data_IF_237195503975
#
_entry.id   IF_237195503975
#
_cell.length_a   1.000
_cell.length_b   1.000
_cell.length_c   1.000
_cell.angle_alpha   90.00
_cell.angle_beta   90.00
_cell.angle_gamma   90.00
#
_symmetry.space_group_name_H-M   'P 1'
#
loop_
_entity.id
_entity.type
_entity.pdbx_description
1 polymer ?
#
# COMPACT_ATOMS: atom_id res chain seq x y z
N UNK A 1 -16.59 12.59 -0.07
CA UNK A 1 -15.62 13.74 0.49
C UNK A 1 -14.43 13.40 -0.16
N UNK A 2 -13.86 12.22 0.33
CA UNK A 2 -12.20 12.35 -0.26
C UNK A 2 -12.01 11.98 -1.82
N UNK A 3 -13.31 11.11 -2.34
CA UNK A 3 -13.26 10.86 -3.87
C UNK A 3 -13.20 12.31 -4.62
N UNK A 4 -14.22 13.49 -4.22
CA UNK A 4 -14.71 14.46 -4.48
C UNK A 4 -13.41 15.45 -4.29
N UNK A 5 -12.33 15.33 -3.26
CA UNK A 5 -11.28 16.33 -3.16
C UNK A 5 -9.95 15.68 -3.91
N UNK A 6 -10.25 14.34 -4.07
CA UNK A 6 -9.08 13.78 -5.60
C UNK A 6 -9.44 14.10 -6.78
N UNK A 7 -10.55 14.40 -6.89
CA UNK A 7 -11.10 14.89 -8.47
C UNK A 7 -10.51 16.52 -8.57
N UNK A 8 -10.85 16.98 -7.76
CA UNK A 8 -9.95 18.35 -7.58
C UNK A 8 -9.18 18.42 -7.50
N UNK A 9 -8.11 18.44 -6.53
CA UNK A 9 -6.78 17.84 -7.27
C UNK A 9 -6.24 17.45 -8.41
N UNK A 10 -7.07 16.42 -9.08
CA UNK A 10 -6.56 15.91 -10.89
C UNK A 10 -6.24 16.90 -11.18
N UNK A 11 -7.23 17.98 -11.43
CA UNK A 11 -7.76 19.39 -12.51
C UNK A 11 -6.54 20.00 -11.68
N UNK A 12 -5.63 20.27 -10.70
CA UNK A 12 -4.58 20.63 -10.42
C UNK A 12 -3.09 20.25 -11.46
N UNK A 13 -2.06 21.21 -11.78
CA UNK A 13 -1.22 20.64 -12.63
C UNK A 13 -0.46 19.71 -12.59
N UNK A 14 -0.15 18.71 -13.52
CA UNK A 14 0.93 17.61 -13.02
C UNK A 14 1.85 17.79 -12.06
N UNK A 15 2.53 19.13 -11.99
CA UNK A 15 4.21 18.78 -10.93
C UNK A 15 3.53 18.74 -9.54
N UNK A 16 2.45 19.16 -9.41
CA UNK A 16 1.57 19.30 -7.67
C UNK A 16 1.16 17.23 -7.14
N UNK A 17 0.95 16.74 -8.38
CA UNK A 17 1.16 15.08 -8.82
C UNK A 17 2.27 14.50 -8.02
N UNK A 18 3.39 15.11 -8.46
CA UNK A 18 4.55 14.51 -8.40
C UNK A 18 5.28 14.79 -6.90
N UNK A 19 4.68 16.35 -6.34
CA UNK A 19 4.92 16.44 -4.88
C UNK A 19 4.45 15.60 -4.21
N UNK A 20 2.85 15.91 -4.08
CA UNK A 20 1.82 15.26 -3.09
C UNK A 20 2.63 13.80 -2.99
N UNK A 21 2.46 13.03 -4.17
CA UNK A 21 2.89 11.47 -3.86
C UNK A 21 4.27 11.72 -3.38
N UNK A 22 5.19 12.45 -3.63
CA UNK A 22 6.59 12.14 -3.09
C UNK A 22 6.03 11.98 -1.61
N UNK A 23 5.54 13.36 -0.68
CA UNK A 23 5.47 13.20 0.45
C UNK A 23 4.42 12.07 0.90
N UNK A 24 3.18 11.93 0.26
CA UNK A 24 2.63 10.49 0.70
C UNK A 24 3.53 9.33 0.63
N UNK A 25 4.13 8.74 -0.47
CA UNK A 25 5.20 7.91 0.17
C UNK A 25 6.80 8.18 1.00
N UNK A 26 7.02 9.01 1.75
CA UNK A 26 7.55 9.25 2.36
C UNK A 26 6.52 8.88 3.99
N UNK A 27 5.48 9.65 4.28
CA UNK A 27 4.78 9.08 5.40
C UNK A 27 4.95 7.32 5.59
N UNK A 28 4.50 6.68 4.40
CA UNK A 28 4.56 5.31 4.68
C UNK A 28 6.17 4.68 4.94
N UNK A 29 7.10 5.06 4.09
CA UNK A 29 7.91 4.59 4.30
C UNK A 29 8.89 4.41 6.18
N UNK A 30 8.07 6.30 6.25
CA UNK A 30 8.71 6.52 7.59
C UNK A 30 8.20 5.31 8.49
N UNK A 31 6.63 5.43 8.50
CA UNK A 31 5.95 4.55 9.17
C UNK A 31 6.24 2.90 9.52
N UNK A 32 6.68 2.36 8.06
CA UNK A 32 6.90 1.25 8.39
C UNK A 32 8.47 0.83 8.87
N UNK A 33 9.00 1.57 8.83
CA UNK A 33 10.76 2.09 9.28
C UNK A 33 10.61 1.45 11.12
N UNK A 34 9.49 2.98 11.79
CA UNK A 34 9.21 2.43 13.15
C UNK A 34 8.79 1.63 13.14
N UNK A 35 7.82 0.81 12.67
CA UNK A 35 6.96 -0.25 13.07
C UNK A 35 7.83 -1.30 12.90
N UNK A 36 9.02 -1.26 12.03
CA UNK A 36 9.83 -2.58 11.93
C UNK A 36 11.26 -2.35 12.93
N UNK A 37 11.55 -0.79 13.35
CA UNK A 37 12.20 -0.82 14.81
C UNK A 37 11.50 -0.97 15.90
N UNK A 38 10.15 -0.47 16.37
CA UNK A 38 9.72 -1.11 17.75
C UNK A 38 9.67 -2.69 17.93
N UNK A 39 8.84 -2.97 16.32
CA UNK A 39 8.72 -4.56 16.75
C UNK A 39 10.00 -4.95 17.41
N UNK A 40 11.36 -4.63 16.25
CA UNK A 40 12.21 -5.27 16.98
C UNK A 40 12.81 -5.22 18.10
N UNK A 41 12.98 -4.14 18.72
CA UNK A 41 12.87 -3.56 20.18
C UNK A 41 11.88 -3.98 21.06
N UNK A 42 10.79 -4.49 20.65
CA UNK A 42 10.16 -5.41 21.69
C UNK A 42 10.48 -6.54 21.07
N UNK A 43 10.75 -7.56 20.62
CA UNK A 43 11.07 -8.58 20.30
C UNK A 43 12.49 -8.94 21.44
N UNK A 44 13.72 -7.86 21.12
CA UNK A 44 14.63 -8.12 21.77
C UNK A 44 15.07 -7.51 23.19
N UNK A 45 14.21 -6.90 23.55
CA UNK A 45 13.77 -6.50 24.86
C UNK A 45 12.66 -7.48 25.79
N UNK A 46 12.44 -8.58 25.41
CA UNK A 46 11.41 -9.94 25.88
C UNK A 46 9.95 -9.35 25.99
N UNK A 47 9.55 -8.39 25.42
CA UNK A 47 8.11 -7.39 25.46
C UNK A 47 6.83 -8.90 25.66
N UNK A 48 6.41 -8.83 26.92
CA UNK A 48 4.86 -9.45 26.81
C UNK A 48 3.84 -9.01 26.72
N UNK A 49 3.25 -9.08 25.72
CA UNK A 49 2.10 -9.13 25.50
C UNK A 49 0.95 -8.79 26.55
N UNK A 50 -0.40 -8.38 26.19
CA UNK A 50 -1.50 -7.98 27.62
C UNK A 50 -2.28 -9.84 27.41
N UNK A 51 -1.79 -10.60 26.04
CA UNK A 51 -2.60 -12.15 26.11
C UNK A 51 -1.50 -12.55 26.77
N UNK A 52 -0.48 -11.78 27.61
CA UNK A 52 0.30 -13.45 28.02
C UNK A 52 1.61 -13.64 26.95
N UNK A 53 1.59 -13.59 25.99
CA UNK A 53 2.53 -13.65 24.82
C UNK A 53 4.11 -13.32 24.94
N UNK A 54 4.92 -13.53 24.99
CA UNK A 54 6.30 -12.87 24.92
C UNK A 54 6.60 -12.51 23.43
N UNK A 55 7.02 -11.65 22.86
CA UNK A 55 7.26 -11.35 21.54
C UNK A 55 8.85 -12.28 21.65
N UNK A 56 8.64 -12.66 20.07
CA UNK A 56 9.64 -13.88 19.19
C UNK A 56 9.45 -14.42 17.99
N UNK A 57 10.65 -14.17 17.32
CA UNK A 57 10.35 -15.18 15.85
C UNK A 57 9.64 -16.35 15.77
N UNK A 58 9.55 -17.10 17.01
CA UNK A 58 9.00 -18.36 17.29
C UNK A 58 7.85 -18.18 16.43
N UNK A 59 6.73 -17.38 17.24
CA UNK A 59 5.74 -17.29 16.63
C UNK A 59 5.23 -17.05 15.01
N UNK A 60 6.07 -17.46 14.48
CA UNK A 60 6.21 -17.30 12.86
C UNK A 60 5.74 -19.14 12.61
N UNK A 61 6.25 -20.11 13.18
CA UNK A 61 5.91 -21.31 12.94
C UNK A 61 5.68 -22.65 14.63
N UNK A 62 5.31 -21.82 15.43
CA UNK A 62 5.46 -22.43 16.68
C UNK A 62 3.52 -22.57 16.84
N UNK A 63 2.80 -21.86 16.21
CA UNK A 63 2.01 -22.24 16.10
C UNK A 63 0.76 -22.64 15.04
N UNK A 64 1.24 -24.18 14.53
CA UNK A 64 1.16 -25.22 13.58
C UNK A 64 1.83 -24.61 12.28
N UNK A 65 2.69 -24.15 12.85
CA UNK A 65 3.80 -24.05 11.52
C UNK A 65 3.59 -22.90 10.35
N UNK A 66 3.67 -23.02 8.85
CA UNK A 66 3.55 -22.20 7.92
C UNK A 66 2.09 -22.51 7.41
N UNK A 67 1.73 -23.33 7.68
CA UNK A 67 0.53 -23.89 6.89
C UNK A 67 -0.50 -24.43 7.67
N UNK A 68 -1.12 -23.52 8.95
CA UNK A 68 -1.44 -24.12 10.19
C UNK A 68 -3.43 -24.14 10.11
N UNK A 69 -3.86 -23.78 8.82
CA UNK A 69 -4.78 -23.85 8.16
C UNK A 69 -5.16 -24.84 7.05
N UNK A 70 -3.91 -25.68 6.71
CA UNK A 70 -3.68 -26.44 5.66
C UNK A 70 -3.63 -25.53 4.26
N UNK A 71 -3.65 -26.58 3.05
CA UNK A 71 -4.01 -25.84 1.56
C UNK A 71 -5.04 -24.85 1.28
N UNK A 72 -5.71 -25.20 1.65
CA UNK A 72 -7.34 -24.11 2.11
C UNK A 72 -7.50 -22.85 2.53
N UNK A 73 -6.82 -22.60 3.44
CA UNK A 73 -6.45 -21.59 4.43
C UNK A 73 -5.30 -20.79 3.66
N UNK A 74 -4.31 -21.35 2.88
CA UNK A 74 -3.30 -20.56 2.18
C UNK A 74 -4.25 -20.40 0.80
N UNK A 75 -4.70 -21.04 0.23
CA UNK A 75 -5.93 -20.19 -1.27
C UNK A 75 -6.39 -19.41 -0.81
N UNK A 76 -7.14 -19.22 0.15
CA UNK A 76 -8.11 -18.30 0.60
C UNK A 76 -7.00 -17.02 1.34
N UNK A 77 -5.71 -17.02 1.53
CA UNK A 77 -5.08 -15.22 1.73
C UNK A 77 -5.01 -15.38 0.74
N UNK A 78 -4.19 -16.27 -0.61
CA UNK A 78 -3.55 -16.06 -1.45
C UNK A 78 -3.95 -14.88 -2.25
N UNK A 79 -5.50 -15.14 -2.47
CA UNK A 79 -6.35 -14.45 -2.68
C UNK A 79 -6.20 -13.08 -2.68
N UNK A 80 -6.46 -12.92 -1.36
CA UNK A 80 -6.21 -11.35 -0.62
C UNK A 80 -5.00 -10.47 -0.53
N UNK A 81 -3.75 -11.83 -0.67
CA UNK A 81 -2.32 -11.15 -0.95
C UNK A 81 -2.31 -10.84 -2.48
N UNK A 82 -2.84 -11.43 -3.51
CA UNK A 82 -2.90 -10.53 -5.19
C UNK A 82 -3.87 -9.74 -4.86
N UNK A 83 -5.25 -9.80 -4.32
CA UNK A 83 -5.86 -8.25 -4.16
C UNK A 83 -4.98 -7.04 -4.05
N UNK A 84 -4.18 -7.18 -2.50
CA UNK A 84 -3.25 -6.21 -2.15
C UNK A 84 -2.62 -5.59 -3.50
N UNK A 85 -2.34 -6.63 -4.44
CA UNK A 85 -0.95 -5.89 -5.19
C UNK A 85 -1.73 -5.50 -6.82
N UNK A 86 -2.72 -5.25 -6.79
CA UNK A 86 -3.63 -4.86 -8.15
C UNK A 86 -3.71 -3.39 -8.03
N UNK A 87 -3.14 -3.14 -9.20
CA UNK A 87 -2.81 -1.90 -9.92
C UNK A 87 -1.19 -1.32 -10.37
N UNK A 88 -0.13 -2.70 -9.54
CA UNK A 88 0.97 -2.84 -10.40
C UNK A 88 1.10 -2.68 -12.08
N UNK A 89 -0.13 -3.22 -12.33
CA UNK A 89 -0.38 -2.98 -14.20
C UNK A 89 -0.21 -1.57 -14.39
N UNK A 90 -0.83 -0.50 -13.50
CA UNK A 90 -0.61 0.86 -13.83
C UNK A 90 0.66 1.21 -14.36
N UNK A 91 2.06 0.86 -14.21
CA UNK A 91 3.53 0.90 -14.90
C UNK A 91 3.52 1.09 -16.09
N UNK A 92 2.22 0.08 -16.75
CA UNK A 92 2.28 -0.28 -18.46
C UNK A 92 1.52 0.94 -18.85
N UNK A 93 0.73 1.83 -17.96
CA UNK A 93 -0.02 3.11 -18.52
C UNK A 93 0.99 4.18 -18.74
N UNK A 94 1.64 4.14 -18.04
CA UNK A 94 2.94 5.17 -17.82
C UNK A 94 3.99 5.17 -18.84
N UNK A 95 4.14 3.58 -19.08
CA UNK A 95 5.35 3.47 -20.07
C UNK A 95 5.52 4.59 -21.31
N UNK A 96 4.46 4.67 -21.92
CA UNK A 96 4.05 5.86 -23.28
C UNK A 96 5.13 6.83 -22.76
N UNK A 97 4.75 7.67 -21.47
CA UNK A 97 5.20 9.05 -21.21
C UNK A 97 6.70 8.98 -20.09
N UNK A 98 7.37 7.96 -19.96
CA UNK A 98 8.40 7.77 -19.26
C UNK A 98 9.49 8.18 -20.85
N UNK A 99 10.54 8.80 -20.11
CA UNK A 99 11.65 8.82 -20.67
C UNK A 99 12.65 8.14 -21.00
N UNK A 100 12.81 7.63 -21.65
CA UNK A 100 13.90 6.40 -22.20
C UNK A 100 13.32 5.03 -21.38
N UNK A 101 11.87 4.62 -21.75
CA UNK A 101 11.63 3.56 -21.46
C UNK A 101 12.37 2.44 -21.75
N UNK A 102 13.56 2.07 -22.24
CA UNK A 102 14.44 0.54 -22.26
C UNK A 102 14.83 0.50 -21.17
N UNK A 103 15.80 2.19 -20.60
CA UNK A 103 16.23 1.56 -19.26
C UNK A 103 15.11 1.86 -18.26
N UNK A 104 14.50 2.81 -18.26
CA UNK A 104 13.80 3.12 -17.07
C UNK A 104 13.10 2.34 -16.53
N UNK A 105 11.88 1.88 -17.57
CA UNK A 105 10.46 0.97 -17.29
C UNK A 105 11.54 -0.48 -16.70
N UNK A 106 12.54 -1.31 -17.50
CA UNK A 106 12.76 -2.67 -16.22
C UNK A 106 13.70 -2.52 -15.36
N UNK A 107 14.22 -1.02 -14.85
CA UNK A 107 14.55 -0.39 -13.21
C UNK A 107 13.66 -0.24 -12.55
N UNK A 108 12.45 0.57 -13.21
CA UNK A 108 11.19 0.02 -11.79
C UNK A 108 10.55 -0.87 -11.27
N UNK A 109 9.92 -1.80 -12.78
CA UNK A 109 9.70 -2.59 -12.58
C UNK A 109 10.34 -3.94 -11.32
N UNK A 110 12.01 -3.69 -12.03
CA UNK A 110 12.47 -4.82 -11.20
C UNK A 110 12.53 -4.20 -9.41
N UNK A 111 12.42 -2.94 -9.29
CA UNK A 111 12.38 -2.42 -7.82
C UNK A 111 11.24 -2.91 -6.96
N UNK A 112 9.94 -3.21 -7.65
CA UNK A 112 9.10 -3.47 -7.20
C UNK A 112 9.16 -5.02 -6.37
N UNK A 113 9.66 -5.84 -7.00
CA UNK A 113 9.51 -7.30 -5.89
C UNK A 113 10.69 -6.41 -4.26
N UNK A 114 11.76 -6.00 -4.53
CA UNK A 114 12.06 -5.59 -3.61
C UNK A 114 11.25 -4.40 -2.24
N UNK A 115 10.72 -3.69 -2.87
CA UNK A 115 9.87 -3.27 -2.34
C UNK A 115 8.67 -3.52 -1.09
N UNK A 116 8.32 -4.52 -1.98
CA UNK A 116 7.06 -5.61 -1.47
C UNK A 116 7.75 -6.61 -0.25
N UNK A 117 9.09 -6.91 -0.44
CA UNK A 117 9.69 -8.24 0.46
C UNK A 117 10.18 -6.82 1.76
N UNK A 118 10.21 -5.59 1.09
CA UNK A 118 11.17 -4.55 2.30
C UNK A 118 9.44 -4.07 3.17
N UNK A 119 8.29 -3.77 2.64
CA UNK A 119 7.05 -2.80 3.07
C UNK A 119 6.07 -4.07 3.24
N UNK A 120 5.85 -4.72 2.75
CA UNK A 120 4.85 -5.29 3.22
C UNK A 120 5.28 -7.03 4.07
N UNK A 121 6.20 -7.96 3.68
CA UNK A 121 7.01 -9.12 4.00
C UNK A 121 7.39 -8.99 5.24
N UNK A 122 8.20 -8.31 5.83
CA UNK A 122 9.06 -7.17 6.80
C UNK A 122 8.15 -7.08 7.76
N UNK A 123 7.45 -5.83 7.30
CA UNK A 123 6.24 -5.61 8.14
C UNK A 123 5.25 -6.49 8.70
N UNK A 124 4.61 -7.99 8.10
CA UNK A 124 4.02 -8.30 8.57
C UNK A 124 4.62 -9.75 9.27
N UNK A 125 5.80 -10.34 9.05
CA UNK A 125 6.68 -11.03 10.12
C UNK A 125 7.10 -10.32 11.58
N UNK A 126 7.34 -9.04 11.35
CA UNK A 126 7.41 -8.17 12.79
C UNK A 126 6.15 -8.33 13.14
N UNK A 127 5.31 -7.49 13.05
CA UNK A 127 3.89 -7.57 13.38
C UNK A 127 3.74 -9.53 13.95
N UNK A 128 3.85 -10.25 12.92
CA UNK A 128 3.32 -11.59 13.44
C UNK A 128 4.87 -12.31 14.62
N UNK A 129 5.84 -11.42 14.72
CA UNK A 129 6.42 -12.38 15.86
C UNK A 129 6.27 -11.59 17.24
N UNK A 130 5.61 -10.22 16.98
CA UNK A 130 4.95 -9.65 18.13
C UNK A 130 3.88 -10.37 19.01
N UNK A 131 2.83 -10.53 17.91
CA UNK A 131 1.51 -11.15 18.30
C UNK A 131 1.06 -12.34 17.22
N UNK A 132 0.65 -13.66 17.89
CA UNK A 132 0.88 -14.43 17.17
C UNK A 132 -0.29 -14.49 16.08
N UNK A 133 -0.28 -15.52 15.63
CA UNK A 133 -1.46 -15.12 14.06
C UNK A 133 -3.24 -15.69 14.95
N UNK A 134 -3.05 -15.88 15.68
CA UNK A 134 -3.94 -16.62 15.91
C UNK A 134 -5.18 -16.38 17.47
N UNK A 135 -4.18 -14.79 18.00
CA UNK A 135 -3.94 -14.08 18.56
C UNK A 135 -4.61 -12.11 17.90
N UNK A 136 -4.29 -12.11 16.77
CA UNK A 136 -4.63 -10.80 15.90
C UNK A 136 -6.12 -10.91 16.07
N UNK A 137 -6.48 -9.56 17.00
CA UNK A 137 -7.74 -9.28 16.85
C UNK A 137 -7.99 -8.68 15.56
N UNK A 138 -8.81 -9.43 14.41
CA UNK A 138 -9.80 -8.67 13.36
C UNK A 138 -10.41 -7.35 13.49
N UNK A 139 -10.67 -6.78 14.91
CA UNK A 139 -11.69 -5.88 14.36
C UNK A 139 -10.65 -4.34 14.72
N UNK A 140 -9.02 -4.75 14.75
CA UNK A 140 -8.26 -3.74 15.37
C UNK A 140 -7.17 -4.15 14.44
N UNK A 141 -6.43 -2.62 13.96
CA UNK A 141 -5.67 -2.73 12.57
C UNK A 141 -3.96 -3.22 13.61
N UNK A 142 -3.57 -4.14 12.96
CA UNK A 142 -2.24 -5.24 13.75
C UNK A 142 -1.12 -3.59 13.92
N UNK A 143 -1.02 -2.62 13.19
CA UNK A 143 -0.24 -1.89 13.37
C UNK A 143 -0.46 -0.82 14.21
N UNK A 144 -1.56 -0.68 14.66
CA UNK A 144 -1.95 -0.03 15.51
C UNK A 144 -2.16 -0.48 16.96
N UNK A 145 -2.58 -2.01 17.04
CA UNK A 145 -2.03 -2.49 18.28
C UNK A 145 -0.94 -2.84 18.47
N UNK A 146 0.35 -2.97 17.60
CA UNK A 146 1.29 -3.03 17.94
C UNK A 146 1.92 -1.79 18.45
N UNK A 147 1.41 -0.97 17.98
CA UNK A 147 2.43 0.77 18.86
C UNK A 147 1.56 1.23 19.78
N UNK A 148 0.23 0.67 19.75
CA UNK A 148 -0.78 0.73 21.34
C UNK A 148 0.07 -0.18 22.22
N UNK A 149 0.50 -1.74 21.97
CA UNK A 149 1.19 -2.58 22.72
C UNK A 149 2.32 -1.90 23.30
N UNK A 150 3.15 -1.29 22.52
CA UNK A 150 4.68 -0.36 22.70
C UNK A 150 4.06 1.42 23.52
N UNK A 151 3.01 1.53 24.35
CA UNK A 151 2.52 2.37 24.92
C UNK A 151 2.69 3.61 24.22
N UNK A 152 2.51 3.57 22.62
CA UNK A 152 2.25 5.19 22.23
C UNK A 152 0.39 5.48 22.10
N UNK A 153 0.00 6.05 22.85
CA UNK A 153 -0.75 6.79 23.28
C UNK A 153 -1.52 6.88 22.18
N UNK A 154 -0.95 7.39 21.27
CA UNK A 154 -2.10 8.32 19.97
C UNK A 154 -1.53 7.11 18.73
N UNK A 155 -1.53 5.51 18.66
CA UNK A 155 -1.22 4.97 17.35
C UNK A 155 -2.19 4.76 16.50
N UNK A 156 -3.57 4.89 16.95
CA UNK A 156 -4.72 4.69 16.60
C UNK A 156 -4.68 5.85 15.58
N UNK A 157 -4.36 7.24 16.07
CA UNK A 157 -4.56 8.64 15.14
C UNK A 157 -3.24 8.31 14.27
N UNK A 158 -2.33 8.01 14.56
CA UNK A 158 -1.29 8.25 13.46
C UNK A 158 -1.21 7.27 12.24
N UNK A 159 -1.54 6.18 12.92
CA UNK A 159 -1.82 4.75 11.71
C UNK A 159 -3.09 5.37 10.95
N UNK A 160 -3.95 5.83 11.43
CA UNK A 160 -5.17 6.18 11.03
C UNK A 160 -4.15 7.69 9.60
N UNK A 161 -3.76 8.17 10.36
CA UNK A 161 -3.13 9.00 9.02
C UNK A 161 -2.45 8.55 8.02
N UNK A 162 -1.63 7.62 8.54
CA UNK A 162 -0.58 6.82 7.41
C UNK A 162 -1.16 5.94 6.60
N UNK A 163 -2.36 5.39 6.90
CA UNK A 163 -3.25 4.76 6.28
C UNK A 163 -4.18 5.77 5.21
N UNK A 164 -4.59 6.62 5.65
CA UNK A 164 -5.97 7.37 4.91
C UNK A 164 -4.46 8.07 3.78
N UNK A 165 -3.43 8.74 3.64
CA UNK A 165 -2.27 9.14 2.83
C UNK A 165 -2.35 8.14 1.84
N UNK A 166 -1.75 6.88 2.62
CA UNK A 166 -1.75 5.39 1.67
C UNK A 166 -2.68 5.49 0.57
N UNK A 167 -4.41 6.05 1.03
CA UNK A 167 -5.21 5.34 0.44
C UNK A 167 -5.81 6.47 -0.42
N UNK A 168 -5.36 7.95 -0.10
CA UNK A 168 -5.01 9.07 -1.24
C UNK A 168 -4.15 9.17 -2.11
N UNK A 169 -3.04 8.47 -2.17
CA UNK A 169 -2.20 8.23 -3.18
C UNK A 169 -2.44 7.20 -4.29
N UNK A 170 -3.24 6.26 -3.30
CA UNK A 170 -3.26 4.93 -4.01
C UNK A 170 -4.43 5.36 -5.37
N UNK A 171 -5.88 6.87 -4.46
CA UNK A 171 -6.84 6.57 -5.23
C UNK A 171 -6.15 7.68 -6.56
N UNK A 172 -6.00 7.98 -5.72
CA UNK A 172 -4.73 9.51 -6.84
C UNK A 172 -4.44 8.70 -8.35
N UNK A 173 -3.45 7.73 -8.37
CA UNK A 173 -2.63 6.85 -9.11
C UNK A 173 -4.00 5.61 -10.27
N UNK A 174 -5.23 5.55 -9.39
CA UNK A 174 -6.03 4.84 -9.79
C UNK A 174 -7.04 6.14 -10.75
N UNK A 175 -7.33 7.16 -10.42
CA UNK A 175 -8.04 8.37 -11.38
C UNK A 175 -7.27 8.39 -12.01
N UNK A 176 -5.65 8.56 -12.10
CA UNK A 176 -4.87 9.09 -13.37
C UNK A 176 -4.53 8.03 -14.47
N UNK A 177 -4.98 6.90 -14.12
CA UNK A 177 -5.10 5.61 -15.22
C UNK A 177 -5.83 5.25 -15.41
N UNK A 178 -7.02 5.71 -14.86
CA UNK A 178 -8.48 5.42 -15.37
C UNK A 178 -8.75 6.40 -16.63
N UNK A 179 -8.88 7.73 -16.48
CA UNK A 179 -8.64 8.79 -17.02
C UNK A 179 -7.75 8.62 -18.18
N UNK A 180 -6.83 8.20 -18.20
CA UNK A 180 -6.21 8.04 -19.91
C UNK A 180 -6.62 6.52 -20.17
N UNK A 181 -6.99 5.19 -19.83
CA UNK A 181 -7.62 4.38 -20.32
C UNK A 181 -8.78 4.93 -21.12
N UNK A 182 -9.84 5.28 -20.43
CA UNK A 182 -11.01 5.76 -20.76
C UNK A 182 -10.65 6.76 -22.12
N UNK A 183 -9.89 7.61 -21.97
CA UNK A 183 -9.27 8.98 -23.22
C UNK A 183 -9.15 7.68 -24.42
N UNK A 184 -8.08 6.85 -24.57
CA UNK A 184 -7.46 6.25 -24.97
C UNK A 184 -8.84 4.96 -25.87
N UNK A 185 -9.49 4.26 -25.29
CA UNK A 185 -10.64 3.36 -25.89
C UNK A 185 -11.49 4.84 -26.68
N UNK A 186 -11.88 5.70 -25.89
CA UNK A 186 -12.42 6.70 -26.79
C UNK A 186 -12.35 6.93 -28.07
N UNK A 187 -10.90 7.37 -28.26
CA UNK A 187 -10.22 7.27 -29.46
C UNK A 187 -10.16 6.42 -30.56
N UNK A 188 -10.28 5.29 -29.87
CA UNK A 188 -10.35 3.79 -30.88
C UNK A 188 -11.64 3.45 -31.01
N UNK A 189 -12.72 4.80 -30.83
CA UNK A 189 -14.21 4.39 -30.78
C UNK A 189 -14.91 3.33 -30.27
N UNK A 190 -14.15 2.62 -29.18
CA UNK A 190 -14.36 1.65 -27.94
C UNK A 190 -15.02 2.20 -27.13
N UNK A 191 -14.95 3.70 -26.80
CA UNK A 191 -15.56 4.23 -25.20
C UNK A 191 -16.45 5.44 -26.01
N UNK A 192 -17.61 5.94 -24.75
CA UNK A 192 -17.89 7.39 -25.08
C UNK A 192 -17.14 8.09 -25.95
N UNK A 193 -17.44 9.03 -27.00
CA UNK A 193 -16.99 9.97 -27.72
C UNK A 193 -16.67 11.08 -26.89
N UNK A 194 -17.65 11.39 -26.00
CA UNK A 194 -17.27 12.46 -25.22
C UNK A 194 -16.22 12.47 -24.09
N UNK A 195 -15.08 11.73 -23.35
CA UNK A 195 -14.10 11.45 -23.20
C UNK A 195 -12.70 11.47 -24.10
N UNK A 196 -12.87 11.34 -25.40
CA UNK A 196 -11.89 11.13 -25.90
C UNK A 196 -11.41 13.25 -26.31
N UNK A 197 -11.28 14.20 -25.40
CA UNK A 197 -11.26 15.41 -25.95
C UNK A 197 -10.37 15.64 -24.14
N UNK A 198 -8.97 16.48 -25.25
CA UNK A 198 -8.23 17.04 -23.95
C UNK A 198 -8.81 18.64 -23.28
N UNK A 199 -8.34 18.70 -22.22
CA UNK A 199 -8.04 20.23 -21.85
C UNK A 199 -7.38 21.24 -21.80
N UNK A 200 -6.96 22.68 -22.08
CA UNK A 200 -5.83 23.36 -22.07
C UNK A 200 -4.38 22.83 -21.66
N UNK A 201 -4.52 21.80 -20.11
CA UNK A 201 -3.35 21.59 -20.09
C UNK A 201 -3.09 20.08 -20.14
N UNK A 202 -3.42 19.54 -21.31
CA UNK A 202 -3.34 18.17 -21.89
C UNK A 202 -3.58 16.93 -21.02
N UNK A 203 -4.83 17.19 -20.22
CA UNK A 203 -5.62 16.49 -19.02
C UNK A 203 -6.63 16.34 -19.71
N UNK A 204 -6.90 15.13 -19.69
CA UNK A 204 -8.32 14.60 -19.90
C UNK A 204 -9.91 14.43 -19.14
N UNK A 205 -9.64 15.84 -18.36
CA UNK A 205 -10.67 15.97 -17.64
C UNK A 205 -12.19 15.99 -17.62
N UNK A 206 -12.80 15.50 -19.11
CA UNK A 206 -13.90 15.05 -18.84
C UNK A 206 -14.07 13.58 -18.74
N UNK A 207 -13.27 12.62 -18.58
CA UNK A 207 -13.00 11.26 -18.77
C UNK A 207 -12.23 10.77 -17.54
#
# INVERSE_FOLDING_TARGET
>A
AAIVFIMGLNLLTVRLFGELEFWFALIKILAIIILIAVGLWMIFTGFTSTTGEVASFTHLWANGGFFPTGVHGFLAGFQIAIFAFVGVELVGTTAAETKDPERNLPKAINSIPIRIIIFYVLALLIVMSVTPWNRIDPAISPFVNLFSQAGVAAAAILMNLVVLSSVMSSMNSGVFSTSRMLFGLSREDQGPKAFGKLNRRAVPANA
#
